data_IF_070513585935
#
_entry.id   IF_070513585935
#
_cell.length_a   1.000
_cell.length_b   1.000
_cell.length_c   1.000
_cell.angle_alpha   90.00
_cell.angle_beta   90.00
_cell.angle_gamma   90.00
#
_symmetry.space_group_name_H-M   'P 1'
#
loop_
_entity.id
_entity.type
_entity.pdbx_description
1 polymer ?
#
# COMPACT_ATOMS: atom_id res chain seq x y z
N UNK A 1 82.82 24.70 -16.99
CA UNK A 1 83.44 24.23 -15.42
C UNK A 1 82.29 24.76 -14.91
N UNK A 2 81.85 23.77 -14.16
CA UNK A 2 80.85 23.08 -12.62
C UNK A 2 79.39 23.02 -13.28
N UNK A 3 78.45 22.01 -13.05
CA UNK A 3 78.03 21.55 -12.42
C UNK A 3 77.24 22.13 -10.94
N UNK A 4 75.84 21.41 -11.38
CA UNK A 4 74.71 20.96 -10.76
C UNK A 4 74.38 22.10 -9.54
N UNK A 5 72.59 22.33 -9.29
CA UNK A 5 71.91 22.25 -8.00
C UNK A 5 70.63 21.48 -8.37
N UNK A 6 70.68 20.25 -7.98
CA UNK A 6 69.09 19.80 -7.75
C UNK A 6 68.84 20.49 -6.57
N UNK A 7 67.44 20.68 -6.02
CA UNK A 7 66.69 20.28 -4.94
C UNK A 7 65.02 21.09 -5.23
N UNK A 8 64.55 20.43 -4.33
CA UNK A 8 62.96 19.64 -4.22
C UNK A 8 61.58 19.90 -4.27
N UNK A 9 61.05 19.09 -4.19
CA UNK A 9 59.83 18.81 -3.47
C UNK A 9 58.49 19.35 -3.91
N UNK A 10 57.43 19.11 -3.63
CA UNK A 10 55.73 19.31 -3.28
C UNK A 10 55.24 20.05 -4.00
N UNK A 11 53.82 20.14 -4.45
CA UNK A 11 53.02 19.27 -3.69
C UNK A 11 51.86 19.77 -4.56
N UNK A 12 50.83 19.11 -5.66
CA UNK A 12 49.37 19.31 -5.53
C UNK A 12 48.62 17.86 -6.29
N UNK A 13 48.50 16.95 -5.71
CA UNK A 13 47.53 16.02 -6.35
C UNK A 13 46.29 16.36 -6.93
N UNK A 14 45.66 16.97 -7.05
CA UNK A 14 44.63 17.48 -7.39
C UNK A 14 43.77 16.00 -7.37
N UNK A 15 42.86 15.98 -6.32
CA UNK A 15 42.03 14.38 -5.91
C UNK A 15 40.93 14.97 -7.39
N UNK A 16 40.67 13.90 -7.88
CA UNK A 16 39.63 13.99 -9.12
C UNK A 16 38.04 13.83 -7.70
N UNK A 17 37.69 14.43 -7.28
CA UNK A 17 36.28 14.14 -6.55
C UNK A 17 35.54 13.28 -7.80
N UNK A 18 35.65 11.58 -7.54
CA UNK A 18 33.87 10.94 -8.31
C UNK A 18 32.87 10.49 -7.42
N UNK A 19 32.23 11.87 -7.36
CA UNK A 19 30.99 11.88 -6.45
C UNK A 19 30.03 11.02 -7.74
N UNK A 20 30.01 9.57 -7.69
CA UNK A 20 29.36 8.62 -7.78
C UNK A 20 27.93 8.60 -7.02
N UNK A 21 26.80 9.73 -7.84
CA UNK A 21 25.48 10.27 -7.16
C UNK A 21 24.59 8.51 -7.35
N UNK A 22 24.90 7.97 -6.13
CA UNK A 22 23.82 6.87 -5.90
C UNK A 22 22.81 7.11 -6.18
N UNK A 23 21.77 7.15 -7.08
CA UNK A 23 20.29 7.71 -7.98
C UNK A 23 19.58 6.14 -6.60
N UNK A 24 19.62 6.34 -5.48
CA UNK A 24 18.24 5.90 -4.73
C UNK A 24 17.38 5.52 -6.07
N UNK A 25 17.16 4.50 -6.40
CA UNK A 25 15.57 3.97 -6.75
C UNK A 25 14.74 3.86 -5.82
N UNK A 26 14.29 5.02 -5.95
CA UNK A 26 13.19 4.62 -4.85
C UNK A 26 12.18 3.71 -5.35
N UNK A 27 11.44 3.37 -4.82
CA UNK A 27 10.20 2.08 -5.37
C UNK A 27 9.64 3.30 -5.47
N UNK A 28 8.97 3.54 -6.40
CA UNK A 28 8.24 4.14 -7.02
C UNK A 28 6.32 3.48 -6.70
N UNK A 29 6.33 2.94 -5.28
CA UNK A 29 5.37 2.04 -5.40
C UNK A 29 3.86 3.65 -5.63
N UNK A 30 3.67 3.19 -7.21
CA UNK A 30 2.41 4.17 -7.24
C UNK A 30 0.96 4.09 -6.26
N UNK A 31 1.69 5.00 -5.72
CA UNK A 31 -0.14 5.10 -4.68
C UNK A 31 -1.02 4.44 -4.86
N UNK A 32 -1.71 3.21 -4.64
CA UNK A 32 -2.95 2.79 -5.36
C UNK A 32 -4.31 3.87 -5.19
N UNK A 33 -4.72 4.17 -6.06
CA UNK A 33 -5.35 5.19 -6.14
C UNK A 33 -6.97 5.17 -6.22
N UNK A 34 -7.16 5.05 -5.07
CA UNK A 34 -9.03 5.19 -5.20
C UNK A 34 -9.77 6.82 -5.49
N UNK A 35 -10.51 6.88 -6.29
CA UNK A 35 -10.90 7.81 -6.23
C UNK A 35 -12.34 8.47 -5.18
N UNK A 36 -12.82 7.43 -4.58
CA UNK A 36 -13.51 7.78 -3.09
C UNK A 36 -12.63 7.10 -2.20
N UNK A 37 -11.88 8.18 -0.68
CA UNK A 37 -11.25 7.58 -0.09
C UNK A 37 -12.21 6.69 0.82
N UNK A 38 -11.21 5.76 1.42
CA UNK A 38 -11.79 4.50 2.47
C UNK A 38 -11.56 4.81 4.05
N UNK A 39 -12.42 5.33 4.71
CA UNK A 39 -12.05 5.90 6.00
C UNK A 39 -11.95 4.85 7.00
N UNK A 40 -10.99 5.02 7.75
CA UNK A 40 -11.41 3.80 8.92
C UNK A 40 -12.14 4.88 10.44
N UNK A 41 -12.70 3.85 10.55
CA UNK A 41 -13.62 4.07 11.90
C UNK A 41 -12.86 4.81 13.26
N UNK A 42 -13.02 5.71 14.63
CA UNK A 42 -12.38 5.83 15.40
C UNK A 42 -12.06 4.44 15.86
N UNK A 43 -11.12 4.59 16.66
CA UNK A 43 -11.19 3.23 17.77
C UNK A 43 -12.26 3.78 19.06
N UNK A 44 -13.02 2.37 19.72
CA UNK A 44 -13.67 2.48 20.79
C UNK A 44 -13.23 1.52 21.94
N UNK A 45 -11.75 1.96 21.85
CA UNK A 45 -11.43 1.53 22.86
C UNK A 45 -11.14 -0.42 22.90
N UNK A 46 -11.79 -0.99 21.45
CA UNK A 46 -11.52 -2.83 21.67
C UNK A 46 -10.63 -3.18 20.53
N UNK A 47 -10.78 -4.46 20.40
CA UNK A 47 -9.61 -4.87 20.09
C UNK A 47 -9.05 -4.53 18.33
N UNK A 48 -10.15 -4.14 17.62
CA UNK A 48 -10.15 -4.28 16.35
C UNK A 48 -11.81 -3.23 15.45
N UNK A 49 -10.51 -2.21 14.86
CA UNK A 49 -11.36 -0.97 14.64
C UNK A 49 -11.98 -1.00 13.14
N UNK A 50 -11.55 -1.80 12.07
CA UNK A 50 -12.08 -2.38 10.95
C UNK A 50 -12.21 -4.04 11.69
N UNK A 51 -13.56 -4.78 10.96
CA UNK A 51 -13.77 -6.26 10.68
C UNK A 51 -12.79 -7.12 9.88
N UNK A 52 -12.89 -8.14 10.64
CA UNK A 52 -12.34 -9.35 9.65
C UNK A 52 -13.21 -9.88 8.58
N UNK A 53 -12.75 -10.30 7.28
CA UNK A 53 -13.59 -10.94 6.46
C UNK A 53 -12.71 -11.55 5.33
N UNK A 54 -13.04 -12.42 4.54
CA UNK A 54 -12.92 -13.69 3.52
C UNK A 54 -13.36 -13.43 2.20
N UNK A 55 -12.74 -13.03 1.23
CA UNK A 55 -13.14 -13.80 -0.22
C UNK A 55 -13.63 -14.66 -0.35
N UNK A 56 -14.90 -14.89 -0.85
CA UNK A 56 -15.74 -16.18 -1.04
C UNK A 56 -16.81 -16.09 -2.08
N UNK A 57 -17.26 -17.23 -2.82
CA UNK A 57 -18.51 -17.54 -4.11
C UNK A 57 -17.92 -16.95 -5.00
N UNK A 58 -16.38 -16.77 -5.48
CA UNK A 58 -16.08 -16.48 -7.04
C UNK A 58 -16.29 -18.30 -7.40
N UNK A 59 -17.16 -18.12 -8.52
CA UNK A 59 -17.08 -18.99 -9.44
C UNK A 59 -15.51 -19.22 -10.29
N UNK A 60 -14.66 -20.82 -9.60
CA UNK A 60 -13.78 -20.95 -10.45
C UNK A 60 -13.46 -21.21 -12.02
N UNK A 61 -14.85 -21.48 -12.90
CA UNK A 61 -14.98 -21.80 -13.87
C UNK A 61 -15.17 -20.33 -14.67
N UNK A 62 -15.83 -19.59 -13.81
CA UNK A 62 -15.35 -18.19 -14.92
C UNK A 62 -14.20 -17.45 -14.50
N UNK A 63 -14.83 -15.82 -14.24
CA UNK A 63 -12.97 -15.03 -14.39
C UNK A 63 -12.27 -15.45 -13.35
N UNK A 64 -13.27 -15.92 -12.04
CA UNK A 64 -12.66 -16.58 -11.18
C UNK A 64 -11.95 -15.78 -9.58
N UNK A 65 -12.56 -13.80 -9.91
CA UNK A 65 -11.75 -13.10 -9.12
C UNK A 65 -12.69 -12.32 -8.81
N UNK A 66 -12.62 -11.58 -7.40
CA UNK A 66 -13.13 -10.32 -7.15
C UNK A 66 -12.52 -9.03 -7.24
N UNK A 67 -13.05 -8.18 -8.03
CA UNK A 67 -12.40 -6.67 -8.75
C UNK A 67 -12.88 -6.04 -6.99
N UNK A 68 -11.39 -5.36 -7.43
CA UNK A 68 -11.23 -3.89 -6.27
C UNK A 68 -11.47 -3.03 -6.90
N UNK A 69 -11.99 -2.19 -6.95
CA UNK A 69 -12.54 -0.82 -7.54
C UNK A 69 -12.19 0.12 -7.21
N UNK A 70 -11.85 1.41 -7.45
CA UNK A 70 -11.32 2.92 -6.97
C UNK A 70 -12.33 3.39 -6.49
N UNK A 71 -14.08 3.03 -6.91
CA UNK A 71 -14.84 3.79 -6.19
C UNK A 71 -16.23 2.78 -5.91
N UNK A 72 -16.90 3.09 -4.92
CA UNK A 72 -17.82 2.46 -4.70
C UNK A 72 -19.29 3.06 -5.73
N UNK A 73 -19.94 1.69 -6.16
CA UNK A 73 -21.52 2.27 -7.15
C UNK A 73 -21.18 1.64 -7.95
N UNK A 74 -22.09 2.52 -8.93
CA UNK A 74 -22.58 1.79 -10.41
C UNK A 74 -21.11 2.96 -11.41
N UNK A 75 -21.12 2.49 -12.15
CA UNK A 75 -19.86 3.38 -13.48
C UNK A 75 -19.93 4.79 -13.15
N UNK A 76 -18.74 5.42 -13.61
CA UNK A 76 -17.85 5.14 -13.96
C UNK A 76 -16.54 4.54 -12.92
N UNK A 77 -16.24 2.73 -13.44
CA UNK A 77 -15.43 2.17 -12.59
C UNK A 77 -14.00 2.13 -12.55
N UNK A 78 -13.09 2.53 -12.28
CA UNK A 78 -11.47 1.78 -12.47
C UNK A 78 -11.43 0.55 -11.38
N UNK A 79 -11.04 -0.54 -12.17
CA UNK A 79 -10.58 -1.80 -11.56
C UNK A 79 -8.93 -1.37 -11.23
N UNK A 80 -8.35 -1.28 -9.79
CA UNK A 80 -7.44 -1.40 -9.59
C UNK A 80 -6.62 -2.50 -9.18
N UNK A 81 -7.21 -3.66 -8.42
CA UNK A 81 -6.88 -4.55 -8.50
C UNK A 81 -7.97 -5.66 -8.62
N UNK A 82 -7.34 -7.16 -7.55
CA UNK A 82 -8.29 -8.19 -7.58
C UNK A 82 -7.84 -9.25 -6.81
N UNK A 83 -8.98 -9.97 -6.08
CA UNK A 83 -8.59 -10.57 -5.09
C UNK A 83 -9.29 -11.86 -5.13
N UNK A 84 -9.33 -12.95 -4.55
CA UNK A 84 -9.31 -14.54 -5.10
C UNK A 84 -10.31 -15.19 -3.42
N UNK A 85 -10.95 -16.55 -3.91
CA UNK A 85 -11.38 -17.01 -2.94
C UNK A 85 -10.68 -17.27 -1.43
N UNK A 86 -10.79 -17.22 0.06
CA UNK A 86 -9.72 -17.44 0.53
C UNK A 86 -8.68 -16.18 1.05
N UNK A 87 -8.63 -15.48 0.36
CA UNK A 87 -8.03 -13.96 0.40
C UNK A 87 -8.62 -13.46 1.84
N UNK A 88 -7.81 -12.96 3.19
CA UNK A 88 -8.46 -12.29 3.78
C UNK A 88 -8.44 -10.44 3.98
N UNK A 89 -9.40 -10.08 4.28
CA UNK A 89 -9.54 -8.78 4.30
C UNK A 89 -9.93 -8.19 5.36
N UNK A 90 -9.40 -6.42 5.77
CA UNK A 90 -10.11 -5.53 6.89
C UNK A 90 -11.18 -4.66 6.30
N UNK A 91 -12.74 -4.78 6.95
CA UNK A 91 -13.48 -4.33 6.03
C UNK A 91 -13.46 -2.91 7.16
N UNK A 92 -13.15 -1.67 6.62
CA UNK A 92 -12.90 -0.22 7.25
C UNK A 92 -14.10 0.48 6.80
N UNK A 93 -15.22 1.02 5.69
CA UNK A 93 -15.93 1.53 4.85
C UNK A 93 -16.87 0.65 4.92
N UNK A 94 -18.02 1.31 4.38
CA UNK A 94 -19.22 0.22 3.72
C UNK A 94 -19.87 1.82 3.46
N UNK A 95 -20.36 1.50 2.04
CA UNK A 95 -21.52 2.43 1.04
C UNK A 95 -22.27 1.78 0.45
N UNK A 96 -23.31 1.68 1.24
CA UNK A 96 -24.45 0.91 0.39
C UNK A 96 -23.64 -0.65 0.35
N UNK A 97 -23.90 -1.43 -1.16
CA UNK A 97 -23.52 -2.84 -1.51
C UNK A 97 -21.83 -3.00 -1.61
N UNK A 98 -21.45 -2.07 -1.00
CA UNK A 98 -19.59 -1.84 -1.52
C UNK A 98 -18.66 -1.19 -0.13
N UNK A 99 -17.89 -2.49 0.29
CA UNK A 99 -17.09 -2.69 1.37
C UNK A 99 -15.88 -2.02 1.08
N UNK A 100 -15.36 -1.15 1.63
CA UNK A 100 -14.00 -0.35 1.40
C UNK A 100 -12.87 -1.30 2.46
N UNK A 101 -12.13 -2.24 1.90
CA UNK A 101 -11.26 -2.98 2.41
C UNK A 101 -9.71 -2.81 1.95
N UNK A 102 -8.91 -3.19 2.92
CA UNK A 102 -8.03 -2.87 3.05
C UNK A 102 -7.41 -4.78 3.23
N UNK A 103 -5.98 -5.12 2.71
CA UNK A 103 -5.58 -6.61 2.27
C UNK A 103 -4.11 -6.54 1.87
N UNK A 104 -3.75 -7.82 2.40
CA UNK A 104 -2.30 -7.65 1.85
C UNK A 104 -2.05 -7.83 0.61
N UNK A 105 -0.96 -7.17 0.45
CA UNK A 105 -0.48 -6.46 -0.91
C UNK A 105 0.91 -5.92 -1.05
N UNK A 106 1.79 -5.62 -2.04
CA UNK A 106 2.46 -4.31 -2.12
C UNK A 106 4.14 -5.50 -1.48
N UNK A 107 3.77 -7.04 -0.72
CA UNK A 107 5.13 -6.92 0.28
C UNK A 107 4.91 -6.77 1.28
N UNK A 108 3.49 -6.71 2.22
CA UNK A 108 2.76 -6.49 3.33
C UNK A 108 1.88 -7.07 3.70
N UNK A 109 2.23 -7.71 5.09
CA UNK A 109 0.89 -9.01 5.81
C UNK A 109 0.00 -7.43 6.34
N UNK A 110 -0.88 -8.52 6.64
CA UNK A 110 -2.14 -7.89 7.20
C UNK A 110 -1.80 -7.16 8.72
N UNK A 111 -1.27 -7.72 9.36
CA UNK A 111 -0.50 -7.24 10.60
C UNK A 111 0.12 -5.74 10.33
N UNK A 112 0.83 -5.50 9.09
CA UNK A 112 2.01 -4.18 8.68
C UNK A 112 0.60 -3.13 8.22
N UNK A 113 -0.85 -3.48 8.07
CA UNK A 113 -1.39 -2.28 7.27
C UNK A 113 -2.00 -1.22 8.20
N UNK A 114 -1.66 -1.14 9.39
CA UNK A 114 -1.96 0.26 10.32
C UNK A 114 -3.24 0.36 10.41
N UNK A 115 -4.40 -0.58 10.32
CA UNK A 115 -5.66 -0.46 10.33
C UNK A 115 -6.29 -0.25 11.46
N UNK A 116 -5.55 -0.78 12.45
CA UNK A 116 -5.93 -1.13 14.18
C UNK A 116 -5.44 0.14 15.09
N UNK A 117 -4.84 1.30 14.56
CA UNK A 117 -4.38 1.91 15.09
C UNK A 117 -5.41 3.11 15.77
N UNK A 118 -5.02 2.80 17.09
CA UNK A 118 -6.24 3.69 18.19
C UNK A 118 -6.27 5.13 17.35
N UNK A 119 -7.29 5.38 16.82
CA UNK A 119 -7.11 7.35 17.24
C UNK A 119 -8.38 7.90 17.34
N UNK A 120 -8.65 9.18 18.34
CA UNK A 120 -9.69 9.62 18.59
C UNK A 120 -11.01 9.92 17.04
N UNK A 121 -10.52 10.14 16.08
CA UNK A 121 -11.30 10.42 14.99
C UNK A 121 -11.18 9.41 13.54
N UNK A 122 -12.07 8.97 12.88
CA UNK A 122 -11.86 8.94 11.68
C UNK A 122 -10.55 9.33 11.19
N UNK A 123 -9.99 8.71 10.03
CA UNK A 123 -8.92 8.97 9.57
C UNK A 123 -9.56 8.38 7.91
N UNK A 124 -8.47 8.60 6.85
CA UNK A 124 -8.21 8.59 5.40
C UNK A 124 -7.29 7.88 5.53
N UNK A 125 -7.41 6.09 5.05
CA UNK A 125 -6.67 5.28 4.98
C UNK A 125 -5.89 5.48 3.40
N UNK A 126 -4.67 5.75 3.61
CA UNK A 126 -3.53 5.97 2.71
C UNK A 126 -2.44 4.85 2.84
N UNK A 127 -2.32 3.65 2.99
CA UNK A 127 -1.74 2.38 3.00
C UNK A 127 -0.94 2.25 4.73
N UNK A 128 -0.32 1.28 4.53
CA UNK A 128 1.04 1.00 3.68
C UNK A 128 0.11 -0.17 2.77
N UNK A 129 -0.60 -1.02 3.25
CA UNK A 129 -1.36 -2.04 2.58
C UNK A 129 -1.83 -1.63 1.25
N UNK A 130 -2.36 -2.40 0.66
CA UNK A 130 -3.36 -2.78 -1.06
C UNK A 130 -5.06 -2.50 -0.17
N UNK A 131 -5.82 -1.64 -0.93
CA UNK A 131 -6.99 -1.27 -0.43
C UNK A 131 -7.94 -0.37 -1.34
N UNK A 132 -9.44 -0.64 -1.41
CA UNK A 132 -9.99 -0.78 -2.46
C UNK A 132 -11.37 -0.69 -2.11
N UNK A 133 -12.33 -0.91 -2.93
CA UNK A 133 -13.75 -0.71 -2.90
C UNK A 133 -14.27 -2.53 -3.61
N UNK A 134 -14.92 -3.08 -2.74
CA UNK A 134 -15.35 -4.50 -3.27
C UNK A 134 -17.17 -4.63 -3.06
N UNK A 135 -17.54 -5.67 -3.88
CA UNK A 135 -18.86 -5.69 -3.64
C UNK A 135 -19.81 -7.00 -2.43
N UNK A 136 -19.91 -6.00 -1.71
CA UNK A 136 -20.11 -7.09 -0.07
C UNK A 136 -20.30 -8.83 -0.02
N UNK A 137 -21.42 -8.68 -1.48
CA UNK A 137 -21.95 -10.24 -2.01
C UNK A 137 -20.95 -11.37 -1.99
N UNK A 138 -19.56 -11.00 -1.81
CA UNK A 138 -18.22 -12.00 -2.66
C UNK A 138 -17.20 -12.02 -1.43
N UNK A 139 -17.48 -11.51 0.06
CA UNK A 139 -16.70 -11.08 1.51
C UNK A 139 -17.68 -11.52 2.40
N UNK A 140 -17.22 -12.73 2.79
CA UNK A 140 -17.98 -13.99 4.40
C UNK A 140 -17.17 -12.63 5.78
N UNK A 141 -17.78 -11.90 6.18
CA UNK A 141 -17.14 -11.47 7.72
C UNK A 141 -17.33 -12.81 8.70
N UNK A 142 -15.37 -12.54 9.03
CA UNK A 142 -15.08 -13.64 9.97
C UNK A 142 -15.05 -13.08 11.33
N UNK A 143 -14.72 -11.77 11.96
CA UNK A 143 -14.81 -11.03 12.95
C UNK A 143 -14.95 -9.41 12.65
N UNK A 144 -15.27 -8.95 14.30
CA UNK A 144 -15.91 -7.98 14.12
C UNK A 144 -15.81 -6.90 15.92
#
# INVERSE_FOLDING_TARGET
>A
MAERIVKPRSALMWVACILLAAAARQPAYAQQRVDVPIYIPPGDGQAATCSGGEVVGLDPRGDGFLSVLSTPGGRPHREIDRLYNGQEVRICDQHGPWMGVVYDGRGRRMGDCKVDEERPVRWVYTGPCAYGWVHQRYVRITAG
#
